data_IF_072231349077
#
_entry.id   IF_072231349077
#
_cell.length_a   1.000
_cell.length_b   1.000
_cell.length_c   1.000
_cell.angle_alpha   90.00
_cell.angle_beta   90.00
_cell.angle_gamma   90.00
#
_symmetry.space_group_name_H-M   'P 1'
#
loop_
_entity.id
_entity.type
_entity.pdbx_description
1 polymer ?
#
# COMPACT_ATOMS: atom_id res chain seq x y z
N UNK A 1 -17.12 11.96 -7.60
CA UNK A 1 -17.27 10.65 -8.11
C UNK A 1 -17.71 9.48 -7.00
N UNK A 2 -18.44 8.33 -7.47
CA UNK A 2 -18.97 7.28 -7.17
C UNK A 2 -17.90 6.59 -7.70
N UNK A 3 -17.21 5.45 -6.86
CA UNK A 3 -16.06 4.68 -7.17
C UNK A 3 -15.72 3.03 -5.78
N UNK A 4 -16.73 2.28 -6.07
CA UNK A 4 -16.86 1.14 -5.57
C UNK A 4 -18.24 1.95 -4.16
N UNK A 5 -17.70 1.24 -3.51
CA UNK A 5 -18.37 1.53 -1.73
C UNK A 5 -17.68 3.22 -1.40
N UNK A 6 -17.32 4.44 -2.15
CA UNK A 6 -16.52 5.29 -1.81
C UNK A 6 -16.93 6.41 -2.60
N UNK A 7 -17.50 7.34 -1.60
CA UNK A 7 -17.64 9.33 -2.74
C UNK A 7 -16.17 9.55 -2.84
N UNK A 8 -15.43 9.44 -4.50
CA UNK A 8 -14.31 10.63 -4.39
C UNK A 8 -14.70 11.99 -4.35
N UNK A 9 -13.16 12.36 -3.01
CA UNK A 9 -14.07 13.96 -3.15
C UNK A 9 -12.22 14.79 -4.43
N UNK A 10 -12.05 15.67 -3.89
CA UNK A 10 -11.09 16.54 -4.48
C UNK A 10 -9.71 16.28 -3.76
N UNK A 11 -8.49 16.81 -4.54
CA UNK A 11 -7.03 16.08 -4.46
C UNK A 11 -6.70 16.65 -3.39
N UNK A 12 -5.89 15.98 -2.50
CA UNK A 12 -5.65 16.54 -1.19
C UNK A 12 -4.07 16.47 -1.07
N UNK A 13 -3.34 15.37 -2.35
CA UNK A 13 -1.81 15.32 -2.08
C UNK A 13 -1.65 15.12 -3.59
N UNK A 14 -0.43 15.33 -4.09
CA UNK A 14 -0.01 14.72 -5.02
C UNK A 14 1.53 14.08 -4.75
N UNK A 15 1.98 12.58 -4.42
CA UNK A 15 3.07 12.14 -3.74
C UNK A 15 3.57 11.92 -5.47
N UNK A 16 5.40 11.08 -5.21
CA UNK A 16 5.73 11.09 -6.22
C UNK A 16 6.03 10.15 -7.15
N UNK A 17 4.58 9.51 -6.78
CA UNK A 17 4.16 7.64 -7.52
C UNK A 17 2.35 8.06 -7.96
N UNK A 18 2.11 9.01 -7.73
CA UNK A 18 0.53 9.47 -8.20
C UNK A 18 -0.28 10.24 -6.94
N UNK A 19 -1.39 10.67 -7.04
CA UNK A 19 -2.64 11.28 -6.69
C UNK A 19 -3.03 11.17 -4.91
N UNK A 20 -3.32 11.77 -4.02
CA UNK A 20 -3.95 11.39 -2.97
C UNK A 20 -5.36 12.28 -3.12
N UNK A 21 -6.43 11.50 -3.12
CA UNK A 21 -7.85 12.18 -3.32
C UNK A 21 -8.57 12.08 -1.30
N UNK A 22 -8.97 12.73 -1.15
CA UNK A 22 -10.21 13.04 -0.57
C UNK A 22 -11.49 11.77 -0.60
N UNK A 23 -11.66 11.10 0.09
CA UNK A 23 -13.11 10.39 -0.02
C UNK A 23 -13.56 9.99 0.95
N UNK A 24 -14.99 9.37 1.04
CA UNK A 24 -15.70 9.37 2.05
C UNK A 24 -16.39 7.77 1.86
N UNK A 25 -16.42 6.87 2.68
CA UNK A 25 -16.77 5.43 2.59
C UNK A 25 -18.32 5.57 2.85
N UNK A 26 -19.12 5.68 2.16
CA UNK A 26 -20.12 5.82 1.58
C UNK A 26 -21.27 5.29 3.01
N UNK A 27 -20.70 3.61 3.20
CA UNK A 27 -21.70 2.88 4.46
C UNK A 27 -21.98 3.53 6.15
N UNK A 28 -20.23 3.91 6.11
CA UNK A 28 -20.30 5.10 7.71
C UNK A 28 -20.32 6.32 7.43
N UNK A 29 -20.10 7.04 6.47
CA UNK A 29 -19.59 8.34 6.12
C UNK A 29 -18.41 8.88 6.76
N UNK A 30 -17.23 7.72 7.10
CA UNK A 30 -16.19 8.07 7.63
C UNK A 30 -15.60 8.83 6.53
N UNK A 31 -14.29 9.49 6.90
CA UNK A 31 -13.73 9.96 5.39
C UNK A 31 -12.34 9.50 5.67
N UNK A 32 -12.03 9.41 4.19
CA UNK A 32 -10.72 7.93 3.98
C UNK A 32 -9.97 9.22 3.18
N UNK A 33 -8.43 8.72 2.68
CA UNK A 33 -8.05 8.91 2.01
C UNK A 33 -7.50 7.81 1.05
N UNK A 34 -7.50 8.28 -0.34
CA UNK A 34 -7.51 7.54 -1.69
C UNK A 34 -5.89 7.63 -2.63
N UNK A 35 -5.33 7.07 -2.29
CA UNK A 35 -3.99 6.61 -3.17
C UNK A 35 -3.97 6.40 -4.31
N UNK A 36 -3.78 7.10 -5.54
CA UNK A 36 -3.94 6.25 -6.66
C UNK A 36 -2.87 6.20 -7.81
N UNK A 37 -2.40 5.10 -7.69
CA UNK A 37 -1.17 5.11 -8.47
C UNK A 37 -1.36 4.46 -9.64
N UNK A 38 -0.37 5.12 -10.64
CA UNK A 38 -0.61 4.28 -11.99
C UNK A 38 0.23 3.27 -12.55
N UNK A 39 -0.20 2.49 -12.80
CA UNK A 39 0.87 1.24 -12.63
C UNK A 39 2.07 0.98 -13.96
N UNK A 40 1.33 2.32 -15.16
CA UNK A 40 2.56 2.54 -16.02
C UNK A 40 3.72 3.57 -15.38
N UNK A 41 3.33 4.22 -14.36
CA UNK A 41 4.06 4.66 -13.72
C UNK A 41 5.16 4.43 -12.66
N UNK A 42 4.70 3.15 -12.22
CA UNK A 42 5.35 1.77 -11.66
C UNK A 42 6.27 1.50 -12.56
N UNK A 43 6.61 1.38 -13.53
CA UNK A 43 6.29 0.67 -14.67
C UNK A 43 7.59 1.17 -15.18
N UNK A 44 8.87 1.72 -15.25
CA UNK A 44 10.30 2.14 -15.73
C UNK A 44 11.17 1.26 -15.37
N UNK A 45 11.22 0.30 -16.01
CA UNK A 45 12.64 -0.51 -16.24
C UNK A 45 11.84 -1.36 -17.95
N UNK A 46 13.31 -1.20 -18.70
CA UNK A 46 12.65 -1.30 -20.16
C UNK A 46 12.57 -3.07 -20.21
N UNK A 47 11.79 -3.44 -20.74
CA UNK A 47 11.33 -4.55 -21.88
C UNK A 47 10.09 -4.62 -22.65
N UNK A 48 9.20 -4.75 -22.34
CA UNK A 48 7.76 -5.76 -22.70
C UNK A 48 6.95 -4.26 -23.46
N UNK A 49 7.12 -3.93 -24.68
CA UNK A 49 6.40 -3.23 -25.31
C UNK A 49 5.39 -4.24 -26.23
N UNK A 50 4.84 -5.66 -25.90
CA UNK A 50 4.10 -6.43 -26.49
C UNK A 50 2.26 -6.65 -26.36
N UNK A 51 1.53 -5.63 -26.96
CA UNK A 51 0.70 -5.94 -27.71
C UNK A 51 -0.81 -6.68 -27.12
N UNK A 52 -1.45 -5.85 -27.06
CA UNK A 52 -2.93 -5.57 -27.72
C UNK A 52 -3.98 -6.71 -27.99
N UNK A 53 -3.51 -8.10 -27.99
CA UNK A 53 -3.98 -9.28 -28.32
C UNK A 53 -4.11 -10.10 -26.61
N UNK A 54 -3.13 -10.07 -25.62
CA UNK A 54 -3.12 -10.24 -24.38
C UNK A 54 -4.39 -9.82 -23.75
N UNK A 55 -5.53 -9.35 -23.55
CA UNK A 55 -6.24 -8.30 -22.99
C UNK A 55 -7.14 -9.28 -22.33
N UNK A 56 -8.09 -10.46 -23.42
CA UNK A 56 -8.80 -11.22 -22.60
C UNK A 56 -8.16 -12.44 -21.56
N UNK A 57 -7.44 -12.65 -21.49
CA UNK A 57 -6.65 -14.09 -20.73
C UNK A 57 -6.36 -13.37 -19.88
N UNK A 58 -5.77 -11.82 -19.85
CA UNK A 58 -5.25 -10.86 -18.56
C UNK A 58 -6.86 -10.33 -17.83
N UNK A 59 -7.38 -10.65 -18.22
CA UNK A 59 -9.36 -10.12 -17.81
C UNK A 59 -9.52 -11.99 -17.28
N UNK A 60 -9.30 -12.77 -17.47
CA UNK A 60 -9.59 -14.07 -16.82
C UNK A 60 -8.90 -14.38 -15.85
N UNK A 61 -7.43 -14.13 -15.68
CA UNK A 61 -6.58 -14.35 -14.94
C UNK A 61 -6.63 -13.12 -13.51
N UNK A 62 -7.34 -11.95 -13.99
CA UNK A 62 -7.22 -11.08 -13.06
C UNK A 62 -8.94 -11.03 -12.24
N UNK A 63 -9.38 -12.03 -12.85
CA UNK A 63 -10.95 -12.11 -12.57
C UNK A 63 -10.66 -13.41 -11.37
N UNK A 64 -9.94 -14.12 -11.38
CA UNK A 64 -9.28 -15.51 -10.95
C UNK A 64 -8.01 -14.45 -9.54
N UNK A 65 -7.21 -14.08 -9.81
CA UNK A 65 -6.77 -12.98 -8.76
C UNK A 65 -7.38 -12.11 -7.49
N UNK A 66 -8.69 -11.40 -8.35
CA UNK A 66 -10.11 -10.86 -7.95
C UNK A 66 -10.81 -11.66 -6.97
N UNK A 67 -10.93 -12.72 -6.96
CA UNK A 67 -11.68 -13.93 -6.60
C UNK A 67 -11.07 -14.70 -5.26
N UNK A 68 -9.66 -15.11 -5.30
CA UNK A 68 -8.20 -15.40 -4.50
C UNK A 68 -8.42 -14.36 -3.85
N UNK A 69 -7.98 -13.22 -3.64
CA UNK A 69 -7.99 -11.88 -2.98
C UNK A 69 -9.16 -11.28 -1.98
N UNK A 70 -10.17 -11.89 -3.01
CA UNK A 70 -11.47 -11.44 -1.96
C UNK A 70 -11.35 -12.51 -0.55
N UNK A 71 -11.59 -14.12 -1.02
CA UNK A 71 -11.86 -15.41 -0.29
C UNK A 71 -10.57 -14.91 1.07
N UNK A 72 -9.44 -14.86 0.87
CA UNK A 72 -8.00 -14.38 1.84
C UNK A 72 -8.57 -13.33 2.14
N UNK A 73 -8.95 -11.59 2.27
CA UNK A 73 -9.51 -11.11 2.74
C UNK A 73 -10.69 -11.35 3.94
N UNK A 74 -11.44 -11.96 3.16
CA UNK A 74 -12.49 -12.72 3.87
C UNK A 74 -11.73 -13.37 4.91
N UNK A 75 -11.37 -14.08 5.01
CA UNK A 75 -10.74 -15.66 5.84
C UNK A 75 -9.55 -14.31 7.24
N UNK A 76 -9.19 -13.32 6.73
CA UNK A 76 -8.18 -12.90 7.93
C UNK A 76 -9.22 -11.88 8.34
N UNK A 77 -10.17 -11.51 7.81
CA UNK A 77 -11.14 -10.90 8.36
C UNK A 77 -12.32 -11.36 9.51
N UNK A 78 -12.25 -12.73 9.08
CA UNK A 78 -12.98 -13.82 9.89
C UNK A 78 -12.99 -15.03 11.05
N UNK A 79 -11.55 -15.28 10.30
CA UNK A 79 -10.53 -16.33 11.45
C UNK A 79 -9.32 -15.84 12.08
N UNK A 80 -9.71 -16.08 13.56
CA UNK A 80 -8.18 -16.36 14.40
C UNK A 80 -7.78 -16.85 14.28
N UNK A 81 -7.37 -17.81 13.21
CA UNK A 81 -6.69 -18.49 12.78
C UNK A 81 -5.48 -17.63 12.29
N UNK A 82 -3.59 -18.21 12.97
CA UNK A 82 -2.75 -17.62 12.72
C UNK A 82 -2.22 -18.56 11.33
N UNK A 83 -3.01 -18.51 10.31
CA UNK A 83 -2.69 -19.07 8.63
C UNK A 83 -1.58 -18.55 8.70
N UNK A 84 -0.10 -19.57 8.71
CA UNK A 84 0.96 -19.24 7.76
C UNK A 84 1.13 -18.44 6.71
N UNK A 85 1.51 -17.17 6.56
CA UNK A 85 1.50 -16.16 5.64
C UNK A 85 2.24 -17.14 3.91
N UNK A 86 3.03 -17.84 4.73
CA UNK A 86 4.15 -18.75 3.19
C UNK A 86 3.23 -20.05 3.13
N UNK A 87 1.84 -20.76 3.79
CA UNK A 87 1.13 -21.35 3.20
C UNK A 87 -0.15 -21.13 2.31
N UNK A 88 -0.15 -19.84 2.72
CA UNK A 88 -1.47 -18.93 2.01
C UNK A 88 -0.84 -18.85 0.78
N UNK A 89 0.39 -18.01 0.56
CA UNK A 89 0.93 -17.80 -0.70
C UNK A 89 1.61 -18.85 -1.75
N UNK A 90 1.48 -20.23 -0.88
CA UNK A 90 1.86 -21.32 -1.89
C UNK A 90 0.83 -21.69 -2.22
N UNK A 91 -1.08 -21.74 -1.44
CA UNK A 91 -1.71 -22.10 -2.19
C UNK A 91 -2.42 -21.85 -3.48
N UNK A 92 -1.94 -20.09 -2.67
CA UNK A 92 -2.45 -18.82 -4.56
C UNK A 92 -1.19 -19.41 -5.25
N UNK A 93 -0.15 -19.84 -5.39
CA UNK A 93 0.79 -20.28 -6.24
C UNK A 93 0.43 -21.09 -6.95
N UNK A 94 -0.37 -22.75 -6.21
CA UNK A 94 -0.87 -23.63 -7.20
C UNK A 94 -2.11 -23.56 -7.93
N UNK A 95 -2.40 -22.68 -7.33
CA UNK A 95 -4.34 -22.25 -8.12
C UNK A 95 -3.68 -21.15 -9.52
N UNK A 96 -2.83 -20.81 -9.39
CA UNK A 96 -2.47 -19.76 -10.37
C UNK A 96 -2.19 -21.07 -11.48
N UNK A 97 -1.03 -21.43 -11.18
CA UNK A 97 -0.62 -22.66 -12.08
C UNK A 97 -1.77 -23.61 -13.03
N UNK A 98 -2.37 -23.86 -11.96
CA UNK A 98 -3.94 -24.43 -12.81
C UNK A 98 -4.30 -24.06 -13.86
N UNK A 99 -4.20 -22.54 -13.89
CA UNK A 99 -5.26 -21.71 -14.60
C UNK A 99 -4.45 -21.90 -16.35
N UNK A 100 -3.18 -21.76 -16.26
CA UNK A 100 -2.44 -21.50 -17.59
C UNK A 100 -1.02 -22.18 -17.75
N UNK A 101 -0.96 -23.79 -18.32
CA UNK A 101 0.54 -24.08 -18.38
C UNK A 101 1.65 -23.48 -19.33
N UNK A 102 0.79 -21.92 -19.77
CA UNK A 102 1.16 -21.62 -21.31
C UNK A 102 2.08 -20.47 -20.86
N UNK A 103 1.89 -20.21 -19.65
CA UNK A 103 2.06 -18.80 -18.61
C UNK A 103 3.96 -18.53 -18.83
N UNK A 104 4.30 -20.38 -18.81
CA UNK A 104 5.59 -20.55 -18.10
C UNK A 104 6.77 -19.96 -19.34
N UNK A 105 6.72 -18.79 -20.12
CA UNK A 105 7.64 -18.22 -20.86
C UNK A 105 7.88 -16.16 -20.58
N UNK A 106 7.38 -15.84 -20.03
CA UNK A 106 7.12 -14.38 -20.00
C UNK A 106 6.39 -14.58 -18.37
N UNK A 107 7.58 -13.99 -17.32
CA UNK A 107 7.67 -13.73 -16.12
C UNK A 107 6.59 -14.12 -15.36
N UNK A 108 7.09 -15.25 -14.60
CA UNK A 108 6.22 -15.83 -13.97
C UNK A 108 5.18 -14.78 -12.98
N UNK A 109 4.11 -14.80 -13.65
CA UNK A 109 2.64 -13.78 -13.00
C UNK A 109 2.28 -14.13 -11.51
N UNK A 110 3.21 -15.47 -11.24
CA UNK A 110 2.68 -15.66 -9.63
C UNK A 110 4.15 -14.94 -9.14
N UNK A 111 5.17 -14.99 -9.41
CA UNK A 111 6.44 -14.28 -8.95
C UNK A 111 6.23 -12.57 -8.70
N UNK A 112 5.67 -12.03 -9.60
CA UNK A 112 5.28 -11.07 -9.59
C UNK A 112 4.37 -10.80 -8.81
N UNK A 113 2.78 -11.41 -9.07
CA UNK A 113 2.02 -11.83 -7.28
C UNK A 113 2.32 -11.33 -6.14
N UNK A 114 3.25 -12.75 -6.23
CA UNK A 114 3.90 -12.88 -4.81
C UNK A 114 4.45 -11.62 -4.35
N UNK A 115 5.42 -11.30 -4.95
CA UNK A 115 6.22 -9.86 -4.42
C UNK A 115 4.86 -8.72 -4.29
N UNK A 116 4.14 -8.48 -5.07
CA UNK A 116 2.61 -7.15 -5.17
C UNK A 116 2.23 -7.64 -3.77
N UNK A 117 1.42 -8.91 -3.62
CA UNK A 117 0.43 -9.02 -2.96
C UNK A 117 1.22 -9.66 -0.87
N UNK A 118 2.79 -10.13 -1.30
CA UNK A 118 3.73 -9.73 -0.17
C UNK A 118 3.57 -7.94 0.62
N UNK A 119 3.86 -7.41 -0.17
CA UNK A 119 4.24 -6.21 0.06
C UNK A 119 2.45 -5.07 0.69
N UNK A 120 1.70 -5.58 0.00
CA UNK A 120 0.25 -4.84 -0.04
C UNK A 120 -0.04 -5.61 1.61
N UNK A 121 -0.34 -6.96 1.32
CA UNK A 121 -0.66 -8.07 2.76
C UNK A 121 0.59 -7.31 4.12
N UNK A 122 1.41 -6.95 3.54
CA UNK A 122 2.58 -6.66 4.77
C UNK A 122 1.90 -4.96 5.42
N UNK A 123 1.99 -4.39 4.40
CA UNK A 123 0.93 -2.76 4.78
C UNK A 123 -0.11 -2.30 5.20
N UNK A 124 -1.08 -3.60 5.15
CA UNK A 124 -2.45 -4.11 5.49
C UNK A 124 -2.40 -4.43 6.66
N UNK A 125 -1.50 -5.03 7.24
CA UNK A 125 -0.91 -5.67 8.78
C UNK A 125 -0.11 -4.40 9.88
N UNK A 126 -0.09 -3.10 9.28
CA UNK A 126 0.22 -2.33 10.12
C UNK A 126 -0.40 -1.55 10.58
N UNK A 127 -0.60 -2.31 11.83
CA UNK A 127 -1.52 -1.23 12.89
C UNK A 127 -0.79 -0.89 14.42
N UNK A 128 -0.45 0.81 13.98
CA UNK A 128 -0.01 0.78 15.05
C UNK A 128 -0.47 2.59 15.54
N UNK A 129 -0.06 2.97 16.45
CA UNK A 129 -0.89 4.26 16.48
C UNK A 129 -0.13 5.36 15.76
N UNK A 130 1.12 5.02 15.75
CA UNK A 130 1.57 6.19 14.59
C UNK A 130 2.00 6.11 13.53
N UNK A 131 1.43 4.92 12.78
CA UNK A 131 1.28 4.45 11.51
C UNK A 131 0.42 4.82 10.50
N UNK A 132 0.14 5.28 9.82
CA UNK A 132 -0.86 4.94 8.75
C UNK A 132 -1.59 4.04 8.50
N UNK A 133 -2.93 3.87 8.83
CA UNK A 133 -4.06 2.71 8.70
C UNK A 133 -4.11 2.59 7.39
N UNK A 134 -3.75 1.29 6.64
CA UNK A 134 -4.22 0.77 5.31
C UNK A 134 -5.49 0.41 5.43
N UNK A 135 -6.58 0.36 5.03
CA UNK A 135 -7.84 -0.25 4.77
C UNK A 135 -7.83 -1.25 4.00
N UNK A 136 -7.58 -0.47 3.05
CA UNK A 136 -7.86 -1.64 1.80
C UNK A 136 -6.71 -1.06 0.56
N UNK A 137 -6.35 -2.23 -0.61
CA UNK A 137 -5.98 -2.32 -1.56
C UNK A 137 -6.77 -2.71 -2.66
N UNK A 138 -6.82 -1.94 -3.58
CA UNK A 138 -7.54 -2.10 -4.71
C UNK A 138 -6.90 -2.21 -6.36
N UNK A 139 -6.82 -3.26 -6.98
CA UNK A 139 -6.11 -3.05 -8.17
C UNK A 139 -7.05 -3.29 -9.30
N UNK A 140 -7.29 -2.86 -10.38
CA UNK A 140 -7.47 -2.02 -11.64
C UNK A 140 -6.53 -2.46 -12.60
N UNK A 141 -6.99 -2.62 -13.79
CA UNK A 141 -6.44 -2.63 -15.55
C UNK A 141 -5.24 -1.59 -14.95
N UNK A 142 -5.02 -0.81 -15.15
CA UNK A 142 -3.95 0.78 -14.95
C UNK A 142 -3.54 1.10 -13.64
N UNK A 143 -4.41 1.31 -12.66
CA UNK A 143 -4.14 1.68 -11.66
C UNK A 143 -4.16 0.81 -10.34
N UNK A 144 -3.68 1.05 -9.32
CA UNK A 144 -3.55 0.76 -8.04
C UNK A 144 -4.58 1.59 -6.91
N UNK A 145 -5.49 1.35 -6.34
CA UNK A 145 -6.25 2.41 -5.43
C UNK A 145 -5.68 1.74 -3.68
N UNK A 146 -5.40 2.69 -2.90
CA UNK A 146 -4.89 2.08 -1.73
C UNK A 146 -5.54 2.83 -0.74
N UNK A 147 -6.58 2.64 -0.29
CA UNK A 147 -7.49 3.13 1.02
C UNK A 147 -7.18 3.16 1.95
N UNK A 148 -6.81 4.43 3.02
CA UNK A 148 -6.10 4.37 3.73
C UNK A 148 -6.39 5.74 5.07
N UNK A 149 -6.41 5.50 6.03
CA UNK A 149 -6.87 6.35 6.81
C UNK A 149 -6.48 8.48 6.33
N UNK A 150 -7.54 8.83 7.00
CA UNK A 150 -7.51 10.37 6.69
C UNK A 150 -6.65 10.74 7.82
N UNK A 151 -5.97 11.50 7.36
CA UNK A 151 -5.10 12.14 8.62
C UNK A 151 -5.18 13.97 8.38
N UNK A 152 -6.15 14.31 9.50
CA UNK A 152 -7.01 15.98 9.64
C UNK A 152 -6.14 16.86 9.59
N UNK A 153 -5.27 16.51 10.07
CA UNK A 153 -3.86 17.78 10.55
C UNK A 153 -3.38 17.88 9.44
N UNK A 154 -3.15 17.04 8.23
CA UNK A 154 -1.94 17.05 7.11
C UNK A 154 -0.92 16.54 7.35
N UNK A 155 0.24 17.67 7.28
CA UNK A 155 1.65 17.17 6.37
C UNK A 155 2.32 17.56 7.69
N UNK A 156 3.15 17.53 8.62
CA UNK A 156 3.79 18.03 9.33
C UNK A 156 4.76 18.78 9.14
N UNK A 157 5.43 18.47 7.97
CA UNK A 157 6.23 19.99 7.19
C UNK A 157 5.28 21.22 6.74
N UNK A 158 4.25 21.41 7.10
CA UNK A 158 2.95 22.34 6.53
C UNK A 158 3.11 22.74 7.76
N UNK A 159 2.68 22.06 8.97
CA UNK A 159 2.66 22.45 10.22
C UNK A 159 3.55 23.18 10.51
N UNK A 160 4.87 22.88 10.74
CA UNK A 160 5.97 23.19 11.30
C UNK A 160 6.02 24.74 10.64
N UNK A 161 6.30 24.66 8.91
CA UNK A 161 6.64 25.78 8.26
C UNK A 161 5.73 26.67 8.65
N UNK A 162 4.12 27.00 9.27
CA UNK A 162 2.75 27.83 9.55
C UNK A 162 3.49 28.29 11.08
N UNK A 163 3.95 27.47 11.43
CA UNK A 163 4.64 27.85 13.05
C UNK A 163 6.30 28.57 13.36
N UNK A 164 6.92 28.32 12.01
CA UNK A 164 8.23 28.59 11.81
C UNK A 164 9.11 27.41 12.33
N UNK A 165 8.58 27.24 13.89
CA UNK A 165 9.96 26.71 14.19
C UNK A 165 8.52 25.83 15.65
N UNK A 166 8.67 24.16 16.13
CA UNK A 166 7.88 23.95 17.15
C UNK A 166 8.92 24.12 18.54
N UNK A 167 8.21 24.31 19.77
CA UNK A 167 9.07 24.37 20.90
C UNK A 167 9.65 22.74 21.40
N UNK A 168 10.21 22.84 22.55
CA UNK A 168 11.26 21.93 22.81
C UNK A 168 9.85 20.09 23.31
N UNK A 169 8.96 20.82 23.71
CA UNK A 169 7.87 20.20 24.74
C UNK A 169 7.04 19.33 23.72
N UNK A 170 6.91 20.00 22.60
CA UNK A 170 6.10 19.42 21.03
C UNK A 170 6.77 18.47 19.86
N UNK A 171 8.07 18.93 20.02
CA UNK A 171 8.90 18.31 18.83
C UNK A 171 9.49 17.54 19.98
N UNK A 172 9.58 17.03 21.03
CA UNK A 172 9.63 16.02 21.99
C UNK A 172 8.64 14.86 21.59
N UNK A 173 7.16 15.50 21.65
CA UNK A 173 5.92 14.53 21.77
C UNK A 173 6.26 13.87 20.62
N UNK A 174 6.17 14.67 18.96
CA UNK A 174 5.97 13.80 18.04
C UNK A 174 8.02 13.21 17.53
N UNK A 175 8.87 13.83 18.39
CA UNK A 175 9.91 12.77 18.37
C UNK A 175 9.87 11.39 18.45
N UNK A 176 8.90 11.27 19.87
CA UNK A 176 8.93 10.14 20.49
C UNK A 176 7.59 9.10 19.74
N UNK A 177 7.12 9.76 19.35
CA UNK A 177 5.80 9.21 18.42
C UNK A 177 6.52 8.79 17.18
N UNK A 178 7.07 9.34 16.27
CA UNK A 178 7.91 8.64 15.40
C UNK A 178 8.50 7.65 15.58
N UNK A 179 9.83 7.52 16.64
CA UNK A 179 10.48 6.65 17.43
C UNK A 179 9.53 5.13 17.92
N UNK A 180 8.03 5.54 17.86
CA UNK A 180 7.51 3.83 18.52
C UNK A 180 6.89 4.16 17.06
N UNK A 181 6.82 4.60 15.98
CA UNK A 181 6.39 4.05 14.94
C UNK A 181 7.18 3.13 14.05
N UNK A 182 8.40 3.74 14.41
CA UNK A 182 9.45 3.41 13.43
C UNK A 182 10.13 1.57 14.71
N UNK A 183 9.88 2.20 15.21
CA UNK A 183 10.65 1.09 16.17
C UNK A 183 9.41 -0.40 15.82
N UNK A 184 8.24 0.33 15.70
CA UNK A 184 7.19 -1.28 15.37
C UNK A 184 7.48 -1.73 13.63
N UNK A 185 7.55 -0.74 13.03
CA UNK A 185 8.21 -0.65 11.73
C UNK A 185 9.36 -1.53 11.64
N UNK A 186 10.45 -1.76 11.94
CA UNK A 186 11.77 -2.25 12.29
C UNK A 186 11.37 -3.80 13.11
N UNK A 187 10.63 -3.69 13.67
CA UNK A 187 10.52 -4.57 14.56
C UNK A 187 9.31 -5.68 13.63
N UNK A 188 8.90 -5.48 12.15
CA UNK A 188 8.47 -6.26 11.14
C UNK A 188 9.50 -6.28 10.29
N UNK A 189 10.92 -6.11 10.15
CA UNK A 189 11.72 -6.10 9.30
C UNK A 189 11.66 -5.55 7.85
N UNK A 190 11.09 -4.11 8.10
CA UNK A 190 10.89 -2.89 6.83
C UNK A 190 11.45 -1.77 7.53
N UNK A 191 12.33 -1.30 6.19
CA UNK A 191 12.61 0.35 6.86
C UNK A 191 12.17 0.98 5.79
N UNK A 192 11.91 2.22 6.15
CA UNK A 192 11.30 3.27 5.65
C UNK A 192 11.81 4.23 4.19
N UNK A 193 13.14 4.22 4.16
CA UNK A 193 13.83 4.49 3.40
C UNK A 193 13.64 5.48 3.03
N UNK A 194 12.60 6.36 3.03
CA UNK A 194 12.28 7.62 2.67
C UNK A 194 11.62 8.65 3.96
N UNK A 195 12.08 8.26 4.91
CA UNK A 195 11.16 8.95 6.21
C UNK A 195 11.79 10.91 5.99
N UNK A 196 10.99 11.20 6.24
CA UNK A 196 10.73 12.97 5.58
C UNK A 196 9.69 13.88 6.43
N UNK A 197 9.60 14.76 6.81
CA UNK A 197 8.51 15.58 7.01
C UNK A 197 7.30 15.48 6.47
N UNK A 198 7.37 15.46 5.16
CA UNK A 198 6.64 15.34 4.07
C UNK A 198 5.94 13.87 4.06
N UNK A 199 6.78 13.55 4.62
CA UNK A 199 6.04 11.86 4.56
C UNK A 199 5.38 11.56 6.44
N UNK A 200 5.72 12.64 7.03
CA UNK A 200 4.85 12.14 8.66
C UNK A 200 3.07 12.97 8.36
N UNK A 201 2.41 12.60 8.77
CA UNK A 201 0.87 13.60 8.80
C UNK A 201 0.34 13.46 10.04
N UNK A 202 -0.12 14.44 10.16
CA UNK A 202 -1.15 14.90 11.73
C UNK A 202 -2.25 13.81 11.77
N UNK A 203 -2.56 13.01 13.13
CA UNK A 203 -4.30 13.15 13.05
C UNK A 203 -4.71 14.45 13.72
N UNK A 204 -6.43 14.42 13.92
CA UNK A 204 -7.09 15.42 14.63
C UNK A 204 -6.88 15.98 16.21
N UNK A 205 -5.51 15.23 16.37
CA UNK A 205 -4.79 15.28 17.67
C UNK A 205 -3.43 15.92 17.18
N UNK A 206 -3.01 16.34 16.28
CA UNK A 206 -2.07 16.63 15.95
C UNK A 206 -0.95 15.42 16.80
N UNK A 207 -1.17 14.20 17.03
CA UNK A 207 -0.07 13.16 16.55
C UNK A 207 0.30 12.64 15.17
N UNK A 208 1.53 12.22 15.67
CA UNK A 208 2.07 11.65 14.21
C UNK A 208 1.77 10.78 13.36
N UNK A 209 1.26 10.39 12.36
CA UNK A 209 1.45 9.01 11.91
C UNK A 209 1.98 9.43 10.85
N UNK A 210 3.50 8.23 10.75
CA UNK A 210 4.08 8.32 9.64
C UNK A 210 3.44 7.91 8.41
N UNK A 211 3.56 7.97 7.08
CA UNK A 211 2.88 7.54 5.81
C UNK A 211 3.93 7.39 4.94
N UNK A 212 3.46 6.90 3.62
CA UNK A 212 4.16 6.58 2.16
C UNK A 212 5.67 5.76 2.42
N UNK A 213 5.42 4.47 3.05
CA UNK A 213 6.02 3.34 2.91
C UNK A 213 6.02 3.12 1.33
N UNK A 214 6.94 2.46 0.81
CA UNK A 214 7.93 2.75 -0.18
C UNK A 214 7.41 1.67 -1.38
N UNK A 215 6.01 1.37 -1.64
CA UNK A 215 5.51 0.87 -2.34
C UNK A 215 6.28 1.02 -3.95
N UNK A 216 6.06 2.37 -4.50
CA UNK A 216 6.84 3.12 -5.09
C UNK A 216 8.84 2.69 -5.67
N UNK A 217 8.88 2.87 -4.41
CA UNK A 217 10.54 2.48 -4.42
C UNK A 217 10.96 1.42 -4.72
N UNK A 218 10.39 0.47 -4.20
CA UNK A 218 10.05 -1.30 -4.42
C UNK A 218 10.09 -1.56 -5.37
N UNK A 219 8.52 -1.08 -6.50
CA UNK A 219 8.36 -1.40 -7.41
C UNK A 219 9.46 -0.77 -8.78
N UNK A 220 10.05 0.07 -8.46
CA UNK A 220 11.37 0.66 -9.35
C UNK A 220 12.46 0.19 -9.38
N UNK A 221 12.94 -0.39 -8.10
CA UNK A 221 13.91 -1.24 -7.71
C UNK A 221 13.61 -2.82 -7.88
N UNK A 222 13.76 -3.64 -8.65
CA UNK A 222 13.85 -4.92 -8.91
C UNK A 222 15.24 -5.49 -8.56
N UNK A 223 15.57 -5.09 -7.25
CA UNK A 223 16.93 -5.80 -6.66
C UNK A 223 15.93 -5.80 -5.41
N UNK A 224 15.06 -7.29 -4.86
CA UNK A 224 15.05 -7.57 -3.63
C UNK A 224 15.79 -7.06 -2.64
N UNK A 225 16.69 -6.35 -2.03
CA UNK A 225 17.36 -6.56 -1.10
C UNK A 225 16.25 -7.21 0.15
N UNK A 226 16.23 -8.02 0.18
CA UNK A 226 16.78 -8.82 1.42
C UNK A 226 18.03 -8.13 2.34
N UNK A 227 17.36 -7.55 3.59
CA UNK A 227 18.59 -7.57 4.77
C UNK A 227 19.83 -9.27 4.06
N UNK A 228 20.27 -9.03 4.00
CA UNK A 228 21.61 -10.13 3.95
C UNK A 228 21.82 -10.42 5.77
N UNK A 229 20.81 -11.50 5.79
CA UNK A 229 21.02 -11.76 7.32
C UNK A 229 22.08 -12.85 6.57
N UNK A 230 23.60 -12.48 7.23
CA UNK A 230 25.00 -13.22 7.65
C UNK A 230 24.75 -14.11 8.34
#
# INVERSE_FOLDING_TARGET
MKFLEYKVGHTIGEGTFGKVKIGTYIPTGEKVAIKILNKADLKKSEADRKKVIEDMEKLRVLKAKQQIYRDALKRIQNEGEQEDLSDFIKKVKDEAEMISPSIKKEVSVAEYLSEFLNEVLLLMRFDHPNIIKTYKVIECVNYVYIIMQYAEGGELSDYIAKRGKLDEEEARRLFRQLLSGMCFVHGSNVAHRDLKLENVLLDEHCNALISDFGLGKQFHDNELLRASLN
#
